data_IF_426620257991
#
_entry.id   IF_426620257991
#
_cell.length_a   1.000
_cell.length_b   1.000
_cell.length_c   1.000
_cell.angle_alpha   90.00
_cell.angle_beta   90.00
_cell.angle_gamma   90.00
#
_symmetry.space_group_name_H-M   'P 1'
#
loop_
_entity.id
_entity.type
_entity.pdbx_description
1 polymer ?
#
# COMPACT_ATOMS: atom_id res chain seq x y z
N UNK A 1 3.42 29.12 -14.14
CA UNK A 1 3.78 28.31 -12.28
C UNK A 1 3.85 29.31 -11.57
N UNK A 2 2.73 29.34 -10.59
CA UNK A 2 2.56 30.85 -9.53
C UNK A 2 3.33 31.90 -8.71
N UNK A 3 4.52 31.27 -8.26
CA UNK A 3 5.62 31.25 -8.10
C UNK A 3 6.56 32.23 -8.95
N UNK A 4 6.78 32.11 -10.35
CA UNK A 4 7.52 33.03 -11.48
C UNK A 4 6.15 34.20 -11.56
N UNK A 5 5.16 33.67 -11.71
CA UNK A 5 4.43 34.85 -11.73
C UNK A 5 4.15 35.92 -10.38
N UNK A 6 4.29 36.01 -9.04
CA UNK A 6 4.70 36.60 -8.06
C UNK A 6 6.05 36.73 -7.49
N UNK A 7 6.43 36.52 -8.33
CA UNK A 7 8.01 36.48 -7.54
C UNK A 7 8.65 38.42 -8.02
N UNK A 8 9.37 39.03 -7.29
CA UNK A 8 9.95 40.02 -7.97
C UNK A 8 11.16 39.71 -7.95
N UNK A 9 11.64 39.58 -9.41
CA UNK A 9 13.64 39.54 -9.38
C UNK A 9 14.27 38.54 -8.55
N UNK A 10 14.46 37.39 -9.41
CA UNK A 10 15.40 36.36 -9.05
C UNK A 10 16.10 35.49 -10.47
N UNK A 11 17.19 36.09 -10.89
CA UNK A 11 17.60 36.90 -12.04
C UNK A 11 18.86 35.41 -11.90
N UNK A 12 19.43 34.79 -10.88
CA UNK A 12 19.99 33.97 -10.40
C UNK A 12 19.32 32.49 -10.03
N UNK A 13 18.12 32.45 -10.40
CA UNK A 13 17.29 31.69 -9.63
C UNK A 13 17.22 30.74 -8.70
N UNK A 14 17.84 31.59 -7.76
CA UNK A 14 18.27 31.09 -6.18
C UNK A 14 16.95 30.57 -5.68
N UNK A 15 15.77 31.20 -5.44
CA UNK A 15 14.48 31.42 -4.82
C UNK A 15 13.94 29.87 -5.56
N UNK A 16 13.88 30.04 -6.91
CA UNK A 16 13.05 29.17 -8.00
C UNK A 16 14.15 27.61 -7.26
N UNK A 17 14.93 27.44 -7.81
CA UNK A 17 16.16 26.12 -7.57
C UNK A 17 15.63 25.65 -5.96
N UNK A 18 15.53 26.87 -4.54
CA UNK A 18 15.15 26.09 -3.50
C UNK A 18 13.38 25.62 -3.41
N UNK A 19 12.99 26.48 -3.77
CA UNK A 19 11.18 26.19 -4.20
C UNK A 19 11.63 24.55 -4.87
N UNK A 20 12.01 24.43 -6.14
CA UNK A 20 11.79 23.52 -6.56
C UNK A 20 12.55 22.06 -5.43
N UNK A 21 13.46 22.42 -4.76
CA UNK A 21 14.65 21.34 -3.71
C UNK A 21 13.20 21.36 -2.80
N UNK A 22 12.35 21.87 -2.19
CA UNK A 22 11.50 21.85 -0.82
C UNK A 22 10.04 20.91 -1.77
N UNK A 23 9.40 21.39 -3.22
CA UNK A 23 8.39 20.41 -3.54
C UNK A 23 9.50 19.09 -3.60
N UNK A 24 10.38 18.74 -3.82
CA UNK A 24 10.96 17.60 -4.41
C UNK A 24 10.76 16.67 -3.16
N UNK A 25 11.66 17.26 -2.06
CA UNK A 25 11.40 16.83 -0.35
C UNK A 25 9.98 16.44 -0.14
N UNK A 26 9.12 17.34 0.18
CA UNK A 26 8.00 17.41 0.51
C UNK A 26 7.23 16.21 -0.88
N UNK A 27 7.32 15.82 -1.80
CA UNK A 27 6.73 14.83 -2.58
C UNK A 27 7.48 13.58 -1.93
N UNK A 28 8.55 13.37 -1.99
CA UNK A 28 9.32 12.50 -1.25
C UNK A 28 8.93 12.00 -0.17
N UNK A 29 8.52 12.70 0.79
CA UNK A 29 8.14 12.12 2.02
C UNK A 29 6.45 11.57 2.40
N UNK A 30 6.15 12.61 1.57
CA UNK A 30 4.20 11.99 0.75
C UNK A 30 4.36 10.49 -0.11
N UNK A 31 5.53 10.43 -0.76
CA UNK A 31 5.71 9.25 -1.48
C UNK A 31 5.11 8.21 -0.19
N UNK A 32 6.59 7.75 0.74
CA UNK A 32 6.74 7.44 1.68
C UNK A 32 5.92 6.56 2.87
N UNK A 33 4.85 8.57 2.93
CA UNK A 33 3.77 8.31 3.59
C UNK A 33 2.40 7.32 3.16
N UNK A 34 2.29 7.48 1.55
CA UNK A 34 1.25 7.12 1.24
C UNK A 34 1.88 5.36 0.95
N UNK A 35 3.59 5.01 0.75
CA UNK A 35 3.45 3.58 0.64
C UNK A 35 3.38 2.57 2.25
N UNK A 36 3.61 3.58 3.73
CA UNK A 36 3.94 3.26 4.57
C UNK A 36 1.89 3.07 5.08
N UNK A 37 0.77 4.04 4.86
CA UNK A 37 -0.31 3.69 5.14
C UNK A 37 -0.66 2.60 3.60
N UNK A 38 -0.91 2.60 2.71
CA UNK A 38 -0.98 1.16 1.81
C UNK A 38 -0.67 0.24 2.48
N UNK A 39 0.68 0.10 2.82
CA UNK A 39 1.30 -1.28 3.75
C UNK A 39 0.24 -1.70 4.84
N UNK A 40 0.35 -0.79 5.85
CA UNK A 40 -1.01 -1.19 6.72
C UNK A 40 -2.00 -1.49 6.58
N UNK A 41 -2.90 -0.64 5.70
CA UNK A 41 -4.29 -1.16 4.95
C UNK A 41 -4.33 -2.58 4.66
N UNK A 42 -3.01 -2.66 3.30
CA UNK A 42 -2.80 -4.23 3.10
C UNK A 42 -2.88 -5.24 4.11
N UNK A 43 -2.41 -4.86 5.12
CA UNK A 43 -1.60 -5.88 6.19
C UNK A 43 -3.14 -6.19 7.40
N UNK A 44 -3.70 -5.03 6.99
CA UNK A 44 -5.08 -5.22 7.73
C UNK A 44 -6.06 -6.18 7.52
N UNK A 45 -6.15 -5.91 5.97
CA UNK A 45 -7.07 -6.46 4.59
C UNK A 45 -6.61 -8.17 5.16
N UNK A 46 -4.83 -8.09 5.19
CA UNK A 46 -4.93 -9.79 4.73
C UNK A 46 -4.88 -10.35 5.98
N UNK A 47 -5.09 -9.53 7.13
CA UNK A 47 -4.92 -10.28 8.76
C UNK A 47 -6.66 -10.48 8.93
N UNK A 48 -7.50 -9.48 8.43
CA UNK A 48 -8.34 -10.10 8.43
C UNK A 48 -9.33 -10.93 7.66
N UNK A 49 -8.83 -10.95 6.41
CA UNK A 49 -9.21 -12.41 5.54
C UNK A 49 -8.59 -13.65 5.54
N UNK A 50 -7.78 -13.71 6.31
CA UNK A 50 -6.75 -15.08 6.74
C UNK A 50 -7.24 -15.68 7.98
N UNK A 51 -8.30 -14.90 8.47
CA UNK A 51 -8.79 -15.28 9.89
C UNK A 51 -9.69 -16.98 9.76
N UNK A 52 -10.05 -16.90 9.00
CA UNK A 52 -10.78 -18.60 8.54
C UNK A 52 -9.94 -19.57 7.78
N UNK A 53 -8.88 -19.26 7.37
CA UNK A 53 -7.51 -19.80 6.35
C UNK A 53 -6.70 -20.38 8.06
N UNK A 54 -6.33 -19.58 8.72
CA UNK A 54 -6.18 -19.49 10.55
C UNK A 54 -7.00 -20.20 11.24
N UNK A 55 -7.70 -20.38 11.62
CA UNK A 55 -8.76 -21.12 12.49
C UNK A 55 -8.83 -22.60 11.61
N UNK A 56 -9.10 -22.52 10.73
CA UNK A 56 -8.91 -24.12 10.15
C UNK A 56 -7.98 -24.81 9.99
N UNK A 57 -6.48 -23.72 10.02
CA UNK A 57 -5.40 -24.80 10.19
C UNK A 57 -5.47 -25.53 11.52
N UNK A 58 -5.84 -24.50 12.69
CA UNK A 58 -5.71 -24.69 14.09
C UNK A 58 -6.70 -25.49 14.13
N UNK A 59 -7.62 -25.80 13.70
CA UNK A 59 -9.16 -26.86 14.21
C UNK A 59 -8.47 -28.57 13.39
N UNK A 60 -7.04 -28.20 12.63
CA UNK A 60 -7.19 -29.10 11.75
C UNK A 60 -8.01 -29.59 10.65
N UNK A 61 -8.44 -28.71 10.03
CA UNK A 61 -9.19 -28.52 9.21
C UNK A 61 -8.64 -29.18 7.74
N UNK A 62 -7.14 -28.97 7.55
CA UNK A 62 -6.47 -29.12 6.09
C UNK A 62 -5.61 -30.61 6.63
N UNK A 63 -5.95 -31.35 7.79
CA UNK A 63 -4.72 -32.37 8.14
C UNK A 63 -5.07 -33.92 7.43
N UNK A 64 -6.78 -33.79 6.96
CA UNK A 64 -7.37 -35.28 6.24
C UNK A 64 -6.41 -35.58 5.21
N UNK A 65 -5.97 -36.34 4.49
CA UNK A 65 -5.81 -36.88 3.18
C UNK A 65 -6.48 -35.60 2.45
N UNK A 66 -5.99 -35.72 1.06
CA UNK A 66 -6.29 -33.91 0.46
C UNK A 66 -6.65 -32.51 1.08
N UNK A 67 -6.28 -32.52 2.52
CA UNK A 67 -6.55 -31.49 3.16
C UNK A 67 -5.09 -30.09 2.69
N UNK A 68 -4.17 -30.48 1.72
CA UNK A 68 -3.48 -29.56 1.23
C UNK A 68 -4.06 -29.32 -0.23
N UNK A 69 -4.86 -29.89 -1.17
CA UNK A 69 -5.53 -29.32 -1.96
C UNK A 69 -6.72 -28.18 -1.43
N UNK A 70 -7.31 -28.85 -0.18
CA UNK A 70 -8.19 -28.11 -0.21
C UNK A 70 -7.85 -26.63 0.43
N UNK A 71 -6.87 -26.61 1.44
CA UNK A 71 -6.26 -25.30 1.96
C UNK A 71 -5.91 -24.00 0.44
N UNK A 72 -4.92 -25.08 -0.84
CA UNK A 72 -4.76 -24.06 -1.91
C UNK A 72 -5.50 -23.56 -2.25
N UNK A 73 -6.85 -23.54 -2.60
CA UNK A 73 -8.78 -23.56 -3.03
C UNK A 73 -8.62 -22.55 -1.91
N UNK A 74 -8.72 -22.51 -0.54
CA UNK A 74 -9.28 -21.78 -0.19
C UNK A 74 -8.62 -19.96 0.58
N UNK A 75 -7.27 -20.42 0.15
CA UNK A 75 -6.05 -19.19 -0.12
C UNK A 75 -6.47 -18.93 -1.45
N UNK A 76 -6.57 -19.23 -2.71
CA UNK A 76 -6.92 -18.98 -3.99
C UNK A 76 -7.96 -18.17 -3.87
N UNK A 77 -9.27 -18.48 -3.16
CA UNK A 77 -10.10 -17.53 -3.20
C UNK A 77 -10.00 -16.48 -2.23
N UNK A 78 -9.41 -16.46 -1.15
CA UNK A 78 -8.57 -15.24 0.29
C UNK A 78 -7.92 -14.15 -1.13
N UNK A 79 -7.07 -15.08 -1.91
CA UNK A 79 -6.34 -13.84 -2.78
C UNK A 79 -7.31 -12.97 -3.76
N UNK A 80 -8.17 -13.93 -4.50
CA UNK A 80 -9.05 -13.16 -5.53
C UNK A 80 -10.04 -12.35 -4.79
N UNK A 81 -10.53 -12.44 -3.29
CA UNK A 81 -11.12 -11.20 -2.82
C UNK A 81 -10.17 -10.28 -2.68
N UNK A 82 -9.00 -10.24 -1.79
CA UNK A 82 -8.18 -9.50 -1.43
C UNK A 82 -7.77 -8.30 -2.39
N UNK A 83 -7.70 -9.17 -3.89
CA UNK A 83 -7.29 -7.98 -5.23
C UNK A 83 -8.21 -7.44 -6.02
N UNK A 84 -9.57 -7.88 -5.48
CA UNK A 84 -10.77 -7.37 -6.06
C UNK A 84 -10.89 -5.76 -5.29
N UNK A 85 -10.81 -6.07 -3.85
CA UNK A 85 -10.59 -4.75 -2.77
C UNK A 85 -10.25 -3.40 -3.18
N UNK A 86 -10.50 -2.39 -3.47
CA UNK A 86 -10.43 -1.01 -3.75
C UNK A 86 -9.70 -0.61 -2.85
N UNK A 87 -9.20 0.66 -2.64
CA UNK A 87 -8.14 1.57 -1.49
C UNK A 87 -7.00 1.17 -1.29
N UNK A 88 -6.62 -0.06 -1.62
CA UNK A 88 -5.14 -0.51 -1.06
C UNK A 88 -3.78 -0.10 -0.66
N UNK A 89 -4.03 1.11 -2.14
CA UNK A 89 -2.53 2.15 -2.48
C UNK A 89 -1.98 1.27 -3.63
N UNK A 90 -0.49 1.76 -3.12
CA UNK A 90 0.17 1.24 -3.90
C UNK A 90 1.15 0.04 -4.00
N UNK A 91 0.95 -0.83 -2.65
CA UNK A 91 1.67 -1.56 -2.12
C UNK A 91 0.81 -2.80 -2.18
#
# INVERSE_FOLDING_TARGET
MVFKARSLNDPDQRYLRELKNQIRKRKEEFMKKNEDLSREVCADLLSCLSISLRDGILEGRYSPPQGQKRFLRDKLQLLEIYNGLPGKGVK
#
